data_IF_744713374001
#
_entry.id   IF_744713374001
#
_cell.length_a   1.000
_cell.length_b   1.000
_cell.length_c   1.000
_cell.angle_alpha   90.00
_cell.angle_beta   90.00
_cell.angle_gamma   90.00
#
_symmetry.space_group_name_H-M   'P 1'
#
loop_
_entity.id
_entity.type
_entity.pdbx_description
1 polymer ?
#
# COMPACT_ATOMS: atom_id res chain seq x y z
N UNK A 1 -0.43 -2.19 -17.97
CA UNK A 1 -0.07 -3.44 -16.82
C UNK A 1 -0.57 -3.00 -15.49
N UNK A 2 -1.71 -3.97 -14.75
CA UNK A 2 -2.23 -3.72 -13.56
C UNK A 2 -1.11 -4.18 -12.99
N UNK A 3 -0.63 -3.63 -11.46
CA UNK A 3 0.43 -3.70 -10.58
C UNK A 3 -0.43 -4.79 -9.66
N UNK A 4 0.25 -5.76 -9.69
CA UNK A 4 -0.20 -6.62 -8.58
C UNK A 4 0.04 -6.84 -7.14
N UNK A 5 -0.89 -6.97 -5.94
CA UNK A 5 -0.62 -6.77 -4.26
C UNK A 5 1.23 -6.48 -3.68
N UNK A 6 1.76 -7.48 -4.91
CA UNK A 6 2.85 -7.75 -4.35
C UNK A 6 3.74 -6.40 -4.51
N UNK A 7 3.66 -6.23 -5.63
CA UNK A 7 3.82 -4.44 -6.37
C UNK A 7 4.06 -3.98 -5.50
N UNK A 8 2.55 -3.49 -4.91
CA UNK A 8 2.23 -2.43 -4.55
C UNK A 8 2.80 -2.72 -2.66
N UNK A 9 3.18 -3.61 -1.95
CA UNK A 9 3.65 -4.02 -0.99
C UNK A 9 5.06 -3.78 -1.34
N UNK A 10 6.17 -4.08 -2.02
CA UNK A 10 7.59 -3.86 -2.77
C UNK A 10 7.70 -2.27 -2.71
N UNK A 11 6.55 -1.49 -3.28
CA UNK A 11 6.87 0.09 -3.43
C UNK A 11 6.57 1.01 -1.99
N UNK A 12 5.40 -0.22 -1.00
CA UNK A 12 5.67 0.59 0.12
C UNK A 12 6.76 0.38 1.01
N UNK A 13 7.53 -0.91 0.84
CA UNK A 13 8.80 -1.51 1.11
C UNK A 13 10.12 -0.14 1.34
N UNK A 14 9.82 0.62 -0.35
CA UNK A 14 10.64 1.10 -0.32
C UNK A 14 10.30 2.34 0.00
N UNK A 15 9.70 2.90 -0.08
CA UNK A 15 8.80 4.12 0.84
C UNK A 15 9.11 4.16 2.02
N UNK A 16 8.87 2.64 2.85
CA UNK A 16 9.52 2.86 3.80
C UNK A 16 11.02 3.35 4.51
N UNK A 17 11.82 2.52 3.48
CA UNK A 17 13.25 2.52 4.00
C UNK A 17 14.20 3.65 3.55
N UNK A 18 13.36 4.56 2.69
CA UNK A 18 13.66 5.38 1.65
C UNK A 18 14.17 6.73 3.15
N UNK A 19 15.29 7.59 2.70
CA UNK A 19 15.63 8.97 3.30
C UNK A 19 14.41 9.56 3.32
N UNK A 20 12.91 9.51 3.11
CA UNK A 20 12.39 10.81 2.89
C UNK A 20 11.57 10.79 4.12
N UNK A 21 11.13 12.23 4.35
CA UNK A 21 10.64 12.87 5.84
C UNK A 21 9.57 11.88 6.24
N UNK A 22 9.29 11.86 7.62
CA UNK A 22 7.93 10.66 7.60
C UNK A 22 6.11 11.47 7.11
N UNK A 23 6.86 12.88 6.72
CA UNK A 23 5.46 13.21 5.97
C UNK A 23 5.08 13.04 4.62
N UNK A 24 6.40 12.53 3.81
CA UNK A 24 6.14 12.05 2.64
C UNK A 24 6.49 10.51 2.40
N UNK A 25 6.82 9.80 3.35
CA UNK A 25 6.86 8.63 3.69
C UNK A 25 4.89 8.35 3.53
N UNK A 26 4.56 9.25 4.85
CA UNK A 26 2.61 8.90 4.93
C UNK A 26 2.31 8.98 3.35
N UNK A 27 2.47 10.38 3.06
CA UNK A 27 2.11 10.50 1.64
C UNK A 27 1.96 9.70 0.56
N UNK A 28 3.07 8.92 0.37
CA UNK A 28 3.33 8.06 -0.81
C UNK A 28 2.42 6.89 -0.75
N UNK A 29 2.94 6.61 0.77
CA UNK A 29 1.85 5.08 1.03
C UNK A 29 0.11 5.33 1.16
N UNK A 30 -0.39 6.81 1.26
CA UNK A 30 -1.72 6.90 1.22
C UNK A 30 -1.59 7.03 -0.60
N UNK A 31 -0.90 7.80 -1.39
CA UNK A 31 -1.41 7.34 -2.86
C UNK A 31 -1.33 5.98 -3.18
N UNK A 32 -0.32 4.77 -2.94
CA UNK A 32 -0.42 3.53 -3.08
C UNK A 32 -1.65 2.70 -2.62
N UNK A 33 -1.81 2.92 -1.50
CA UNK A 33 -3.57 2.76 -1.10
C UNK A 33 -4.94 3.09 -1.43
N UNK A 34 -4.53 4.31 -2.31
CA UNK A 34 -5.64 4.62 -3.06
C UNK A 34 -5.98 4.54 -4.28
N UNK A 35 -4.77 4.10 -5.26
CA UNK A 35 -4.34 3.27 -6.15
C UNK A 35 -4.93 1.75 -5.96
N UNK A 36 -4.43 0.77 -5.02
CA UNK A 36 -4.88 -0.47 -4.37
C UNK A 36 -6.35 -0.17 -4.31
N UNK A 37 -6.82 0.71 -3.73
CA UNK A 37 -8.49 0.43 -3.44
C UNK A 37 -9.48 1.10 -4.87
N UNK A 38 -8.59 1.25 -5.51
CA UNK A 38 -9.23 1.75 -6.73
C UNK A 38 -9.13 0.45 -8.15
N UNK A 39 -8.31 -0.25 -7.51
CA UNK A 39 -8.16 -1.83 -8.66
C UNK A 39 -8.33 -3.03 -7.99
N UNK A 40 -8.46 -2.69 -6.59
CA UNK A 40 -8.69 -4.28 -6.05
C UNK A 40 -10.27 -3.89 -5.15
N UNK A 41 -11.49 -3.05 -5.33
CA UNK A 41 -12.20 -2.26 -5.01
C UNK A 41 -13.02 -3.59 -3.99
N UNK A 42 -13.11 -4.66 -4.64
CA UNK A 42 -13.86 -5.93 -4.86
C UNK A 42 -13.32 -6.85 -3.93
N UNK A 43 -11.99 -7.00 -4.22
CA UNK A 43 -11.31 -7.83 -3.73
C UNK A 43 -10.63 -7.31 -2.20
N UNK A 44 -10.77 -5.94 -1.92
CA UNK A 44 -10.41 -5.57 -0.35
C UNK A 44 -11.30 -6.43 0.62
N UNK A 45 -12.54 -6.36 0.01
CA UNK A 45 -13.54 -6.97 0.94
C UNK A 45 -13.53 -8.44 1.06
N UNK A 46 -13.28 -8.92 0.35
CA UNK A 46 -12.68 -10.36 0.21
C UNK A 46 -11.45 -10.55 1.46
N UNK A 47 -11.01 -11.73 1.97
CA UNK A 47 -9.96 -11.93 3.06
C UNK A 47 -8.87 -12.31 2.32
N UNK A 48 -8.43 -11.50 1.33
CA UNK A 48 -7.02 -12.02 0.30
C UNK A 48 -6.01 -11.68 0.44
N UNK A 49 -4.88 -11.88 -0.45
CA UNK A 49 -3.67 -11.59 -1.06
C UNK A 49 -3.87 -9.58 -1.18
N UNK A 50 -4.90 -9.44 -1.47
CA UNK A 50 -5.36 -7.60 -1.85
C UNK A 50 -5.33 -7.02 -0.26
N UNK A 51 -6.25 -7.78 0.43
CA UNK A 51 -6.65 -7.24 1.65
C UNK A 51 -5.49 -7.22 2.45
N UNK A 52 -4.66 -8.48 2.41
CA UNK A 52 -3.72 -8.13 3.77
C UNK A 52 -2.29 -6.98 3.17
N UNK A 53 -2.43 -7.38 1.77
CA UNK A 53 -1.37 -6.26 1.95
C UNK A 53 -1.66 -4.89 2.32
N UNK A 54 -3.13 -4.51 1.60
CA UNK A 54 -3.57 -2.92 1.83
C UNK A 54 -3.49 -2.99 3.39
N UNK A 55 -3.75 -3.46 4.29
CA UNK A 55 -3.92 -3.23 5.70
C UNK A 55 -2.32 -3.08 5.95
N UNK A 56 -1.48 -4.15 5.64
CA UNK A 56 0.25 -4.15 6.08
C UNK A 56 0.43 -2.80 5.90
N UNK A 57 0.32 -2.14 4.77
CA UNK A 57 0.85 -0.41 4.18
C UNK A 57 -0.24 0.15 4.73
N UNK A 58 -1.04 0.14 5.31
CA UNK A 58 -2.10 1.19 5.83
C UNK A 58 -1.54 1.01 7.83
N UNK A 59 -0.54 0.16 8.04
CA UNK A 59 -0.05 -0.42 9.71
C UNK A 59 0.70 0.31 9.38
N UNK A 60 1.73 0.63 8.71
CA UNK A 60 3.00 1.24 8.48
C UNK A 60 3.26 2.61 8.47
N UNK A 61 1.54 3.40 7.81
CA UNK A 61 1.45 4.57 8.61
C UNK A 61 1.04 5.12 9.23
N UNK A 62 0.37 4.01 10.39
CA UNK A 62 -0.25 4.40 11.41
C UNK A 62 0.86 4.73 12.58
N UNK A 63 1.98 3.25 12.87
CA UNK A 63 3.18 3.57 13.71
C UNK A 63 3.90 4.99 13.63
#
# INVERSE_FOLDING_TARGET
>A
MYQTPKDFMESARLVNNSTFPKKEKIRHCRELLRHMQSQYKDQLKLNNEASQVYHTILSMIKN
#
